data_IF_784164856179
#
_entry.id   IF_784164856179
#
_cell.length_a   1.000
_cell.length_b   1.000
_cell.length_c   1.000
_cell.angle_alpha   90.00
_cell.angle_beta   90.00
_cell.angle_gamma   90.00
#
_symmetry.space_group_name_H-M   'P 1'
#
loop_
_entity.id
_entity.type
_entity.pdbx_description
1 polymer ?
#
# COMPACT_ATOMS: atom_id res chain seq x y z
N UNK A 1 -29.80 -18.65 62.22
CA UNK A 1 -30.54 -16.93 61.35
C UNK A 1 -29.26 -16.28 60.89
N UNK A 2 -27.69 -15.93 61.51
CA UNK A 2 -27.08 -15.17 61.24
C UNK A 2 -26.37 -15.58 59.81
N UNK A 3 -26.25 -17.09 59.48
CA UNK A 3 -25.32 -17.23 58.06
C UNK A 3 -26.41 -17.01 56.78
N UNK A 4 -27.50 -16.82 56.69
CA UNK A 4 -28.42 -16.81 55.75
C UNK A 4 -28.45 -15.32 55.53
N UNK A 5 -28.02 -14.42 56.33
CA UNK A 5 -28.09 -12.61 55.92
C UNK A 5 -26.59 -12.64 55.50
N UNK A 6 -25.69 -13.24 55.72
CA UNK A 6 -24.02 -12.86 55.43
C UNK A 6 -24.08 -13.78 53.63
N UNK A 7 -24.67 -14.24 53.04
CA UNK A 7 -24.74 -14.92 52.06
C UNK A 7 -25.48 -14.01 50.79
N UNK A 8 -26.81 -13.56 51.47
CA UNK A 8 -27.52 -12.83 50.45
C UNK A 8 -27.08 -11.23 50.72
N UNK A 9 -26.15 -10.52 51.40
CA UNK A 9 -25.01 -9.75 51.02
C UNK A 9 -23.88 -9.77 50.38
N UNK A 10 -23.85 -11.05 50.36
CA UNK A 10 -22.02 -11.62 49.63
C UNK A 10 -22.87 -11.73 48.01
N UNK A 11 -23.91 -12.24 48.39
CA UNK A 11 -24.28 -12.03 46.49
C UNK A 11 -25.04 -10.64 45.83
N UNK A 12 -25.26 -9.91 46.75
CA UNK A 12 -25.61 -8.35 46.15
C UNK A 12 -24.32 -8.40 45.72
N UNK A 13 -23.14 -8.41 46.92
CA UNK A 13 -22.07 -7.69 45.83
C UNK A 13 -21.37 -7.85 45.65
N UNK A 14 -21.58 -9.38 44.97
CA UNK A 14 -20.93 -9.97 43.63
C UNK A 14 -21.36 -9.53 42.52
N UNK A 15 -23.10 -9.46 42.83
CA UNK A 15 -23.74 -9.09 41.15
C UNK A 15 -23.70 -6.89 40.87
N UNK A 16 -23.30 -6.48 41.76
CA UNK A 16 -22.36 -5.11 41.36
C UNK A 16 -21.01 -4.87 40.69
N UNK A 17 -20.06 -6.34 41.08
CA UNK A 17 -19.29 -5.76 40.24
C UNK A 17 -19.05 -6.68 39.04
N UNK A 18 -20.32 -7.34 39.03
CA UNK A 18 -20.44 -7.84 37.49
C UNK A 18 -21.43 -7.07 36.64
N UNK A 19 -21.52 -5.85 36.94
CA UNK A 19 -22.24 -5.03 35.98
C UNK A 19 -21.02 -4.70 34.90
N UNK A 20 -21.41 -4.81 33.81
CA UNK A 20 -21.08 -4.22 32.82
C UNK A 20 -21.07 -2.76 32.78
N UNK A 21 -19.60 -2.49 32.84
CA UNK A 21 -19.52 -0.99 32.46
C UNK A 21 -19.87 -0.69 31.31
N UNK A 22 -21.09 -0.13 31.32
CA UNK A 22 -21.89 0.29 29.97
C UNK A 22 -20.85 2.06 29.27
N UNK A 23 -19.80 1.11 28.69
CA UNK A 23 -19.27 2.48 28.09
C UNK A 23 -20.10 3.36 26.69
N UNK A 24 -20.87 4.22 27.34
CA UNK A 24 -21.47 5.55 26.95
C UNK A 24 -20.55 5.55 25.43
N UNK A 25 -20.78 4.91 24.18
CA UNK A 25 -20.08 5.73 22.60
C UNK A 25 -20.33 7.06 22.88
N UNK A 26 -19.69 7.99 23.43
CA UNK A 26 -19.80 9.08 23.11
C UNK A 26 -19.38 9.43 21.70
N UNK A 27 -20.70 9.52 21.15
CA UNK A 27 -20.34 9.65 19.61
C UNK A 27 -20.33 10.99 19.68
N UNK A 28 -18.62 11.29 19.90
CA UNK A 28 -18.35 12.80 19.42
C UNK A 28 -18.92 13.00 17.69
N UNK A 29 -20.18 13.48 17.63
CA UNK A 29 -20.66 14.06 16.48
C UNK A 29 -19.50 15.39 16.22
N UNK A 30 -18.51 15.39 15.35
CA UNK A 30 -17.38 16.42 15.04
C UNK A 30 -18.47 17.20 14.45
N UNK A 31 -18.30 18.46 15.12
CA UNK A 31 -19.02 19.65 14.71
C UNK A 31 -18.43 19.45 13.53
N UNK A 32 -19.06 19.93 12.29
CA UNK A 32 -18.27 20.23 10.65
C UNK A 32 -18.61 21.72 10.88
N UNK A 33 -17.95 22.35 10.58
CA UNK A 33 -17.64 23.81 10.47
C UNK A 33 -17.89 24.01 9.30
N UNK A 34 -19.40 23.99 8.68
CA UNK A 34 -19.75 25.20 7.17
C UNK A 34 -19.37 25.90 7.02
N UNK A 35 -18.68 25.93 5.69
CA UNK A 35 -18.54 26.83 5.32
C UNK A 35 -19.79 27.52 4.43
N UNK A 36 -19.79 28.97 4.34
CA UNK A 36 -21.03 29.53 3.56
C UNK A 36 -20.26 31.23 2.99
N UNK A 37 -20.98 31.22 2.13
CA UNK A 37 -20.79 32.90 1.84
C UNK A 37 -21.77 33.55 1.32
N UNK A 38 -22.20 34.83 1.05
CA UNK A 38 -23.49 35.57 0.91
C UNK A 38 -23.14 35.67 -0.18
N UNK A 39 -24.35 34.96 -1.62
CA UNK A 39 -24.45 36.34 -2.39
C UNK A 39 -25.73 36.11 -2.70
N UNK A 40 -26.18 37.79 -3.50
CA UNK A 40 -26.92 38.79 -3.46
C UNK A 40 -28.25 38.66 -1.99
N UNK A 41 -27.48 38.67 -1.13
CA UNK A 41 -28.08 38.96 -0.11
C UNK A 41 -28.73 37.19 1.10
N UNK A 42 -28.63 36.27 -0.02
CA UNK A 42 -28.63 34.59 0.56
C UNK A 42 -27.53 33.89 0.85
N UNK A 43 -27.75 33.51 2.25
CA UNK A 43 -26.60 32.76 2.90
C UNK A 43 -26.35 31.18 1.89
N UNK A 44 -25.76 31.24 0.81
CA UNK A 44 -25.14 29.72 0.64
C UNK A 44 -24.22 29.16 1.37
N UNK A 45 -24.99 27.93 1.74
CA UNK A 45 -23.66 26.83 2.96
C UNK A 45 -23.08 25.87 1.45
N UNK A 46 -21.59 25.62 1.67
CA UNK A 46 -20.63 24.99 0.65
C UNK A 46 -20.23 23.96 1.77
N UNK A 47 -20.44 22.47 0.92
CA UNK A 47 -20.41 22.11 1.84
C UNK A 47 -19.04 20.72 0.55
N UNK A 48 -17.54 20.58 0.59
CA UNK A 48 -17.20 19.33 -0.40
C UNK A 48 -17.72 18.03 0.22
N UNK A 49 -18.60 17.18 -0.62
CA UNK A 49 -18.36 16.22 -0.86
C UNK A 49 -17.30 15.16 -1.05
N UNK A 50 -17.34 13.99 -0.76
CA UNK A 50 -16.26 13.40 -0.49
C UNK A 50 -16.43 12.47 -2.09
N UNK A 51 -15.37 12.19 -2.69
CA UNK A 51 -15.51 12.16 -4.16
C UNK A 51 -16.46 10.68 -3.87
N UNK A 52 -17.29 10.13 -4.92
CA UNK A 52 -18.09 9.02 -4.55
C UNK A 52 -17.11 7.93 -5.61
N UNK A 53 -16.97 7.07 -4.81
CA UNK A 53 -16.00 5.95 -5.38
C UNK A 53 -17.71 4.67 -6.29
N UNK A 54 -17.22 5.05 -7.09
CA UNK A 54 -18.45 4.00 -8.14
C UNK A 54 -17.42 2.29 -7.63
N UNK A 55 -18.22 1.29 -7.50
CA UNK A 55 -18.31 0.23 -7.00
C UNK A 55 -17.52 -0.27 -8.47
N UNK A 56 -17.04 -1.49 -8.91
CA UNK A 56 -16.80 -2.19 -10.03
C UNK A 56 -18.07 -3.21 -9.92
N UNK A 57 -18.12 -3.99 -8.49
CA UNK A 57 -19.02 -5.18 -8.66
C UNK A 57 -19.91 -5.59 -9.13
N UNK A 58 -20.95 -3.77 -9.99
CA UNK A 58 -22.19 -4.29 -10.62
C UNK A 58 -21.88 -4.52 -11.67
N UNK A 59 -20.78 -4.29 -12.50
CA UNK A 59 -20.43 -4.35 -13.99
C UNK A 59 -19.55 -6.22 -14.18
N UNK A 60 -19.11 -6.44 -13.10
CA UNK A 60 -18.13 -7.54 -13.23
C UNK A 60 -19.19 -8.88 -12.91
N UNK A 61 -18.70 -10.23 -14.00
CA UNK A 61 -19.07 -11.36 -13.67
C UNK A 61 -18.34 -12.00 -12.09
N UNK A 62 -18.31 -12.94 -11.83
CA UNK A 62 -17.67 -13.52 -10.34
C UNK A 62 -16.36 -13.88 -10.70
N UNK A 63 -16.07 -14.60 -11.62
CA UNK A 63 -14.85 -14.85 -11.77
C UNK A 63 -14.07 -13.44 -12.21
N UNK A 64 -14.72 -12.28 -13.08
CA UNK A 64 -13.63 -10.86 -13.31
C UNK A 64 -13.13 -10.39 -11.93
N UNK A 65 -14.39 -10.38 -11.14
CA UNK A 65 -14.40 -9.46 -9.91
C UNK A 65 -13.65 -10.55 -8.43
N UNK A 66 -13.02 -11.98 -8.74
CA UNK A 66 -12.52 -12.61 -7.81
C UNK A 66 -11.20 -12.08 -8.33
N UNK A 67 -10.65 -11.98 -9.68
CA UNK A 67 -9.29 -11.63 -9.90
C UNK A 67 -9.30 -10.46 -9.47
N UNK A 68 -9.91 -9.38 -9.61
CA UNK A 68 -9.64 -7.88 -8.99
C UNK A 68 -9.80 -7.39 -7.86
N UNK A 69 -10.46 -8.58 -6.65
CA UNK A 69 -10.39 -8.50 -5.60
C UNK A 69 -8.69 -8.96 -5.10
N UNK A 70 -8.40 -9.84 -5.75
CA UNK A 70 -6.69 -10.19 -5.67
C UNK A 70 -5.85 -9.42 -6.31
N UNK A 71 -6.44 -8.57 -7.07
CA UNK A 71 -5.53 -7.53 -7.39
C UNK A 71 -5.04 -6.59 -6.52
N UNK A 72 -6.90 -5.99 -6.69
CA UNK A 72 -6.63 -5.08 -4.97
C UNK A 72 -5.75 -5.22 -3.90
N UNK A 73 -5.84 -6.47 -3.12
CA UNK A 73 -4.88 -7.46 -2.58
C UNK A 73 -3.65 -7.10 -2.67
N UNK A 74 -3.46 -7.28 -3.79
CA UNK A 74 -1.85 -7.79 -4.07
C UNK A 74 -1.01 -6.44 -4.07
N UNK A 75 -1.96 -5.27 -4.85
CA UNK A 75 -1.88 -3.74 -5.40
C UNK A 75 -1.37 -2.89 -3.98
N UNK A 76 -2.54 -3.37 -2.93
CA UNK A 76 -2.07 -2.55 -1.37
C UNK A 76 -0.78 -3.27 -0.87
N UNK A 77 -0.37 -4.15 -1.26
CA UNK A 77 0.77 -4.36 -0.50
C UNK A 77 2.28 -4.30 -1.40
N UNK A 78 1.75 -4.33 -2.70
CA UNK A 78 2.75 -4.20 -3.26
C UNK A 78 3.22 -2.86 -3.46
N UNK A 79 2.85 -1.80 -4.03
CA UNK A 79 2.78 -0.33 -4.55
C UNK A 79 3.55 0.64 -3.76
N UNK A 80 3.41 0.19 -1.96
CA UNK A 80 3.83 1.18 -1.36
C UNK A 80 5.75 1.17 -1.03
N UNK A 81 5.89 -0.28 -1.55
CA UNK A 81 7.08 -0.69 -1.29
C UNK A 81 7.97 -0.42 -3.04
N UNK A 82 7.24 -0.43 -4.17
CA UNK A 82 7.26 0.07 -5.32
C UNK A 82 7.73 1.08 -5.56
N UNK A 83 6.78 2.62 -5.02
CA UNK A 83 7.36 3.91 -4.57
C UNK A 83 8.73 4.42 -4.18
N UNK A 84 8.17 3.54 -3.09
CA UNK A 84 9.71 3.50 -2.19
C UNK A 84 10.95 3.47 -2.63
N UNK A 85 11.22 2.37 -3.70
CA UNK A 85 11.87 1.57 -4.07
C UNK A 85 12.35 2.75 -5.16
N UNK A 86 11.30 2.92 -5.91
CA UNK A 86 11.25 3.88 -7.63
C UNK A 86 12.28 5.00 -6.96
N UNK A 87 11.99 5.76 -5.69
CA UNK A 87 11.94 6.66 -5.28
C UNK A 87 13.96 6.58 -5.30
N UNK A 88 13.91 6.05 -4.66
CA UNK A 88 15.46 5.57 -4.47
C UNK A 88 16.25 5.31 -5.21
N UNK A 89 15.69 4.32 -6.34
CA UNK A 89 16.41 4.64 -7.63
C UNK A 89 16.81 6.10 -8.15
N UNK A 90 15.43 6.89 -8.41
CA UNK A 90 15.70 8.43 -9.21
C UNK A 90 16.11 8.91 -8.19
N UNK A 91 16.81 9.19 -6.94
CA UNK A 91 17.78 9.44 -6.03
C UNK A 91 18.78 10.01 -5.94
N UNK A 92 19.38 8.31 -6.78
CA UNK A 92 20.61 7.59 -6.74
C UNK A 92 20.75 8.15 -8.33
N UNK A 93 20.24 8.07 -9.24
CA UNK A 93 20.35 8.69 -10.72
C UNK A 93 20.70 9.93 -10.49
N UNK A 94 20.22 10.78 -9.87
CA UNK A 94 19.49 12.09 -10.03
C UNK A 94 21.27 12.52 -9.60
N UNK A 95 21.62 12.23 -8.34
CA UNK A 95 22.99 11.95 -7.67
C UNK A 95 24.32 11.94 -8.53
N UNK A 96 24.35 10.25 -9.44
CA UNK A 96 25.28 10.51 -10.62
C UNK A 96 25.65 11.39 -11.35
N UNK A 97 24.09 11.94 -11.77
CA UNK A 97 24.05 12.90 -12.53
C UNK A 97 24.75 14.25 -12.21
N UNK A 98 24.58 14.57 -10.74
CA UNK A 98 25.30 15.90 -10.36
C UNK A 98 26.60 15.83 -9.98
N UNK A 99 26.51 15.12 -9.50
CA UNK A 99 28.30 14.82 -8.71
C UNK A 99 29.52 14.44 -9.75
N UNK A 100 28.91 14.38 -11.27
CA UNK A 100 29.32 13.22 -12.49
C UNK A 100 30.42 12.47 -11.73
N UNK A 101 30.06 11.24 -10.86
CA UNK A 101 30.11 10.17 -10.32
C UNK A 101 31.03 9.11 -11.57
N UNK A 102 32.20 9.14 -11.45
CA UNK A 102 33.17 7.83 -12.49
C UNK A 102 32.25 6.38 -12.32
N UNK A 103 32.15 5.54 -13.48
CA UNK A 103 31.60 4.06 -13.42
C UNK A 103 32.38 3.54 -12.27
N UNK A 104 33.34 3.27 -11.52
CA UNK A 104 34.11 2.85 -10.54
C UNK A 104 33.12 3.29 -9.27
N UNK A 105 33.21 4.71 -8.96
CA UNK A 105 32.11 5.34 -7.71
C UNK A 105 31.16 5.33 -7.90
N UNK A 106 30.08 4.79 -9.00
CA UNK A 106 28.57 4.36 -9.39
C UNK A 106 28.19 2.92 -8.73
N UNK A 107 29.29 2.30 -9.17
CA UNK A 107 29.64 0.74 -8.74
C UNK A 107 29.58 0.32 -7.42
N UNK A 108 30.91 1.38 -6.70
CA UNK A 108 30.91 1.19 -5.30
C UNK A 108 29.52 1.94 -4.73
N UNK A 109 28.73 2.81 -4.77
CA UNK A 109 27.79 3.41 -4.07
C UNK A 109 26.49 2.33 -3.78
N UNK A 110 26.36 1.85 -5.67
CA UNK A 110 25.41 0.76 -5.78
C UNK A 110 25.78 -0.22 -5.25
N UNK A 111 26.52 -1.04 -4.78
CA UNK A 111 27.17 -2.24 -4.30
C UNK A 111 26.38 -2.18 -2.65
N UNK A 112 27.15 -0.59 -2.16
CA UNK A 112 26.67 -0.45 -0.94
C UNK A 112 25.46 -0.70 -0.78
N UNK A 113 24.43 0.56 -1.21
CA UNK A 113 23.15 0.50 -1.51
C UNK A 113 22.55 -1.00 -2.06
N UNK A 114 22.63 -1.61 -2.32
CA UNK A 114 21.86 -2.58 -2.40
C UNK A 114 22.16 -3.44 -1.23
N UNK A 115 23.48 -3.18 -0.84
CA UNK A 115 23.73 -4.19 0.71
C UNK A 115 23.00 -4.22 1.83
N UNK A 116 22.50 -2.60 2.07
CA UNK A 116 21.86 -2.16 3.26
C UNK A 116 20.15 -1.75 2.74
N UNK A 117 19.60 -2.09 1.60
CA UNK A 117 18.27 -2.37 0.65
C UNK A 117 17.93 -3.92 1.02
N UNK A 118 19.07 -5.09 0.88
CA UNK A 118 18.98 -6.29 0.98
C UNK A 118 18.75 -6.63 3.12
N UNK A 119 19.66 -5.88 3.37
CA UNK A 119 19.80 -5.67 5.01
C UNK A 119 18.23 -5.83 5.42
N UNK A 120 17.94 -4.30 5.06
CA UNK A 120 16.32 -3.90 5.60
C UNK A 120 15.21 -4.48 5.20
N UNK A 121 15.05 -4.92 3.86
CA UNK A 121 13.82 -5.23 3.04
C UNK A 121 13.87 -6.71 2.96
N UNK A 122 15.36 -7.21 3.26
CA UNK A 122 15.07 -8.72 3.30
C UNK A 122 14.04 -9.71 4.13
N UNK A 123 13.59 -9.03 5.06
CA UNK A 123 12.64 -10.04 5.86
C UNK A 123 11.39 -9.07 5.58
N UNK A 124 11.08 -8.34 5.00
CA UNK A 124 9.93 -7.80 4.35
C UNK A 124 9.53 -8.56 2.72
N UNK A 125 10.42 -8.88 1.98
CA UNK A 125 10.39 -9.48 0.71
C UNK A 125 10.20 -10.56 0.49
N UNK A 126 10.68 -11.86 1.77
CA UNK A 126 10.72 -12.83 1.68
C UNK A 126 9.33 -13.12 2.36
N UNK A 127 8.47 -11.91 2.56
CA UNK A 127 6.56 -12.30 2.97
C UNK A 127 6.13 -12.73 2.05
N UNK A 128 6.25 -11.48 0.79
CA UNK A 128 5.84 -11.28 -0.39
C UNK A 128 5.47 -12.63 -1.44
N UNK A 129 4.20 -12.81 -1.61
CA UNK A 129 3.92 -13.76 -2.70
C UNK A 129 4.59 -13.47 -3.75
N UNK A 130 4.64 -14.44 -4.58
CA UNK A 130 5.54 -14.62 -6.01
C UNK A 130 4.42 -13.21 -6.67
N UNK A 131 3.44 -13.51 -6.90
CA UNK A 131 2.82 -12.23 -7.55
C UNK A 131 2.46 -10.77 -6.91
N UNK A 132 3.13 -10.72 -5.62
CA UNK A 132 3.12 -9.67 -5.32
C UNK A 132 4.56 -8.85 -5.57
N UNK A 133 5.18 -9.76 -6.11
CA UNK A 133 6.70 -9.42 -5.95
C UNK A 133 6.71 -9.11 -7.71
N UNK A 134 6.20 -9.50 -8.05
CA UNK A 134 5.95 -9.25 -9.95
C UNK A 134 5.69 -8.15 -10.26
N UNK A 135 4.45 -7.91 -9.63
CA UNK A 135 3.50 -6.43 -9.36
C UNK A 135 4.28 -5.54 -9.13
N UNK A 136 4.88 -5.82 -7.82
CA UNK A 136 5.89 -4.62 -7.62
C UNK A 136 6.90 -4.28 -8.35
N UNK A 137 7.62 -5.20 -9.06
CA UNK A 137 8.81 -4.79 -10.16
C UNK A 137 8.03 -4.15 -11.19
N UNK A 138 7.06 -4.27 -11.93
CA UNK A 138 6.05 -3.55 -13.18
C UNK A 138 5.66 -1.96 -12.31
N UNK A 139 5.41 -2.27 -11.12
CA UNK A 139 5.03 -0.80 -10.61
C UNK A 139 6.34 -0.08 -10.49
N UNK A 140 7.60 -0.76 -9.92
CA UNK A 140 8.98 0.00 -10.06
C UNK A 140 9.06 0.80 -11.45
N UNK A 141 8.84 -0.21 -12.43
CA UNK A 141 9.11 0.05 -14.21
C UNK A 141 7.83 1.31 -14.23
N UNK A 142 6.89 1.98 -13.63
CA UNK A 142 6.12 2.21 -13.60
C UNK A 142 6.82 3.93 -13.61
N UNK A 143 6.84 3.68 -12.02
CA UNK A 143 7.50 4.76 -11.53
C UNK A 143 8.83 5.43 -11.77
N UNK A 144 9.49 4.66 -11.73
CA UNK A 144 10.98 5.18 -12.01
C UNK A 144 11.17 5.20 -14.08
N UNK A 145 9.95 4.59 -15.33
CA UNK A 145 10.50 4.51 -16.41
C UNK A 145 11.59 3.61 -17.15
N UNK A 146 12.27 2.63 -15.98
CA UNK A 146 13.18 1.64 -16.00
C UNK A 146 12.71 0.11 -16.35
N UNK A 147 12.89 -0.60 -17.20
CA UNK A 147 12.54 -1.56 -17.38
C UNK A 147 12.92 -3.06 -16.17
N UNK A 148 11.78 -4.06 -16.23
CA UNK A 148 12.65 -4.93 -14.84
C UNK A 148 13.50 -5.64 -15.02
N UNK A 149 14.53 -5.82 -16.30
CA UNK A 149 15.75 -6.35 -16.58
C UNK A 149 16.71 -5.39 -16.23
N UNK A 150 16.81 -4.41 -16.78
CA UNK A 150 17.79 -2.86 -16.50
C UNK A 150 18.07 -2.72 -14.71
N UNK A 151 16.43 -3.12 -14.24
CA UNK A 151 16.35 -2.78 -12.40
C UNK A 151 17.11 -3.63 -12.33
N UNK A 152 17.00 -4.91 -12.08
CA UNK A 152 17.56 -6.26 -11.89
C UNK A 152 18.91 -6.34 -11.81
N UNK A 153 19.46 -6.10 -13.28
CA UNK A 153 21.04 -5.68 -13.56
C UNK A 153 21.64 -5.02 -13.18
N UNK A 154 20.96 -3.67 -13.01
CA UNK A 154 22.01 -2.90 -12.27
C UNK A 154 21.63 -2.94 -10.88
N UNK A 155 20.46 -3.04 -10.35
CA UNK A 155 20.93 -3.07 -8.45
C UNK A 155 21.34 -4.03 -8.11
N UNK A 156 20.69 -5.25 -8.56
CA UNK A 156 21.23 -6.77 -7.90
C UNK A 156 22.13 -7.44 -8.46
N UNK A 157 22.52 -6.88 -9.60
CA UNK A 157 24.12 -7.38 -10.48
C UNK A 157 24.64 -8.60 -9.80
N UNK A 158 25.09 -9.20 -10.70
CA UNK A 158 26.61 -10.61 -10.06
C UNK A 158 24.97 -11.33 -9.51
N UNK A 159 24.17 -11.87 -9.43
CA UNK A 159 23.41 -12.98 -8.93
C UNK A 159 23.70 -14.08 -9.97
N UNK A 160 23.81 -15.46 -9.70
CA UNK A 160 24.20 -16.63 -10.45
C UNK A 160 22.61 -16.56 -11.46
N UNK A 161 23.33 -17.37 -12.55
CA UNK A 161 22.69 -18.11 -13.96
C UNK A 161 21.19 -18.86 -13.38
N UNK A 162 20.85 -19.41 -12.58
CA UNK A 162 19.93 -19.55 -11.89
C UNK A 162 19.04 -19.08 -11.20
N UNK A 163 19.59 -17.60 -10.93
CA UNK A 163 18.36 -16.36 -10.54
C UNK A 163 17.91 -15.77 -11.60
N UNK A 164 18.58 -15.66 -12.63
CA UNK A 164 17.66 -14.96 -13.75
C UNK A 164 17.00 -16.26 -14.95
N UNK A 165 17.17 -17.09 -14.82
CA UNK A 165 16.16 -17.96 -15.09
C UNK A 165 14.96 -18.11 -14.25
N UNK A 166 15.15 -18.22 -12.90
CA UNK A 166 13.93 -18.07 -12.20
C UNK A 166 13.24 -17.05 -12.66
N UNK A 167 13.69 -16.00 -12.37
CA UNK A 167 12.95 -14.49 -12.85
C UNK A 167 12.54 -14.42 -14.29
N UNK A 168 13.17 -14.96 -15.16
CA UNK A 168 12.95 -15.02 -17.10
C UNK A 168 11.43 -15.81 -16.37
N UNK A 169 11.46 -17.10 -15.97
CA UNK A 169 9.99 -17.76 -16.18
C UNK A 169 8.89 -17.50 -15.32
N UNK A 170 9.43 -16.18 -14.48
CA UNK A 170 8.16 -15.71 -13.72
C UNK A 170 7.32 -14.41 -14.28
N UNK A 171 8.68 -14.03 -15.10
CA UNK A 171 8.14 -12.71 -15.87
C UNK A 171 7.50 -13.35 -17.64
N UNK A 172 7.50 -15.07 -17.61
CA UNK A 172 7.10 -15.13 -19.29
C UNK A 172 8.23 -15.06 -20.11
N UNK A 173 9.33 -14.60 -19.88
CA UNK A 173 10.01 -14.17 -20.93
C UNK A 173 10.35 -12.76 -21.19
N UNK A 174 9.11 -11.83 -20.65
CA UNK A 174 9.04 -10.35 -20.47
C UNK A 174 9.83 -9.37 -20.28
N UNK A 175 10.47 -9.60 -19.32
CA UNK A 175 11.69 -8.76 -18.58
C UNK A 175 11.61 -7.16 -19.32
N UNK A 176 12.10 -7.34 -20.56
CA UNK A 176 12.64 -6.13 -21.32
C UNK A 176 11.10 -5.49 -21.35
N UNK A 177 10.01 -5.69 -21.34
CA UNK A 177 9.31 -4.73 -21.86
C UNK A 177 8.58 -4.00 -20.88
N UNK A 178 8.61 -2.77 -21.74
CA UNK A 178 8.44 -1.20 -20.47
C UNK A 178 6.80 -1.13 -20.10
N UNK A 179 6.86 -0.99 -18.58
CA UNK A 179 5.15 -0.64 -18.33
C UNK A 179 4.41 -0.29 -19.45
N UNK A 180 3.09 -0.96 -19.59
CA UNK A 180 2.11 -0.48 -20.67
C UNK A 180 0.94 -0.11 -19.78
N UNK A 181 0.59 1.10 -19.76
CA UNK A 181 -0.56 2.10 -19.03
C UNK A 181 -1.44 1.59 -19.46
N UNK A 182 -1.79 0.96 -21.34
CA UNK A 182 -2.89 1.17 -22.19
C UNK A 182 -3.13 -0.17 -22.47
N UNK A 183 -2.16 -1.06 -22.26
CA UNK A 183 -2.51 -2.49 -22.63
C UNK A 183 -2.43 -3.64 -21.07
N UNK A 184 -1.13 -3.87 -21.24
CA UNK A 184 -1.20 -5.21 -20.10
C UNK A 184 -1.53 -4.99 -19.05
N UNK A 185 -0.74 -3.79 -18.75
CA UNK A 185 -0.96 -3.50 -17.08
C UNK A 185 -2.02 -2.31 -16.90
N UNK A 186 -2.90 -1.90 -18.22
CA UNK A 186 -3.70 -1.41 -17.81
C UNK A 186 -5.03 -1.15 -16.22
N UNK A 187 -5.11 -2.64 -15.88
CA UNK A 187 -5.36 -2.99 -14.39
C UNK A 187 -4.61 -2.57 -13.77
N UNK A 188 -3.91 -2.34 -13.48
CA UNK A 188 -3.12 -1.86 -12.31
C UNK A 188 -2.63 -0.03 -12.40
N UNK A 189 -2.71 0.68 -13.34
CA UNK A 189 -3.07 1.88 -14.06
C UNK A 189 -4.12 2.22 -13.48
N UNK A 190 -5.04 1.62 -13.60
CA UNK A 190 -6.60 2.60 -12.99
C UNK A 190 -6.05 2.36 -11.05
N UNK A 191 -5.25 1.25 -10.55
CA UNK A 191 -5.17 1.49 -9.24
C UNK A 191 -4.70 2.23 -8.35
N UNK A 192 -3.33 2.97 -9.22
CA UNK A 192 -2.42 3.70 -9.54
C UNK A 192 -3.21 4.70 -9.52
N UNK A 193 -3.94 4.83 -10.38
CA UNK A 193 -4.93 6.20 -10.48
C UNK A 193 -5.84 6.57 -9.21
N UNK A 194 -6.24 5.28 -8.29
CA UNK A 194 -7.31 5.31 -7.33
C UNK A 194 -5.72 6.40 -6.25
N UNK A 195 -5.07 5.67 -5.86
CA UNK A 195 -3.76 6.10 -5.44
C UNK A 195 -3.37 7.34 -4.89
N UNK A 196 -3.24 7.81 -6.06
CA UNK A 196 -2.54 9.11 -6.63
C UNK A 196 -3.71 10.42 -6.44
N UNK A 197 -4.80 9.93 -6.70
CA UNK A 197 -6.17 10.90 -5.96
C UNK A 197 -6.48 10.73 -4.26
N UNK A 198 -5.26 9.89 -3.48
CA UNK A 198 -6.28 9.42 -2.07
C UNK A 198 -7.39 8.73 -1.92
N UNK A 199 -7.82 8.10 -2.98
CA UNK A 199 -9.42 7.16 -2.80
C UNK A 199 -9.00 5.83 -2.84
N UNK A 200 -7.35 5.41 -2.97
CA UNK A 200 -7.42 3.58 -2.09
C UNK A 200 -7.63 2.96 -1.18
N UNK A 201 -7.48 3.87 -0.01
CA UNK A 201 -7.99 3.50 0.93
C UNK A 201 -9.44 3.62 0.96
N UNK A 202 -10.54 4.19 0.74
CA UNK A 202 -11.69 3.74 0.84
C UNK A 202 -12.03 2.52 -0.28
N UNK A 203 -11.35 2.91 -1.76
CA UNK A 203 -11.90 1.54 -2.27
C UNK A 203 -11.22 0.68 -1.45
N UNK A 204 -10.15 0.27 -1.01
CA UNK A 204 -9.92 -0.97 -0.45
C UNK A 204 -10.94 -1.63 0.58
N UNK A 205 -11.12 -0.36 1.88
CA UNK A 205 -12.41 -0.78 2.38
C UNK A 205 -13.46 -1.05 2.16
N UNK A 206 -13.99 -0.55 0.73
CA UNK A 206 -15.31 -0.89 0.52
C UNK A 206 -15.24 -2.66 0.33
N UNK A 207 -14.39 -2.67 -0.33
CA UNK A 207 -14.27 -4.23 -1.07
C UNK A 207 -14.12 -5.36 -0.09
N UNK A 208 -13.19 -4.47 1.07
CA UNK A 208 -12.80 -5.79 2.24
C UNK A 208 -13.15 -5.81 3.20
N UNK A 209 -14.32 -4.80 3.78
CA UNK A 209 -15.18 -4.36 4.59
C UNK A 209 -13.85 -4.15 5.97
N UNK A 210 -12.68 -3.56 5.99
CA UNK A 210 -11.73 -3.22 6.87
C UNK A 210 -10.45 -2.42 6.35
N UNK A 211 -9.55 -1.75 7.34
CA UNK A 211 -8.94 -0.92 6.41
C UNK A 211 -7.42 -1.73 6.23
N UNK A 212 -7.14 -1.17 5.27
CA UNK A 212 -6.09 -1.54 4.18
C UNK A 212 -4.92 -1.64 4.93
N UNK A 213 -4.11 -2.99 5.61
CA UNK A 213 -2.95 -3.31 6.29
C UNK A 213 -2.06 -2.20 6.30
N UNK A 214 -1.57 -2.05 7.65
CA UNK A 214 -0.53 -0.92 7.34
C UNK A 214 1.25 -1.97 6.83
N UNK A 215 2.04 -1.09 6.21
CA UNK A 215 2.99 -2.04 5.74
C UNK A 215 3.86 -0.71 6.39
N UNK A 216 4.91 -1.85 6.78
CA UNK A 216 6.44 -1.31 7.49
C UNK A 216 7.00 -0.83 6.39
N UNK A 217 7.58 0.33 7.03
CA UNK A 217 8.71 0.89 6.14
C UNK A 217 9.88 1.67 7.05
N UNK A 218 10.95 0.89 6.61
CA UNK A 218 12.35 1.18 7.57
C UNK A 218 12.65 2.64 7.83
N UNK A 219 12.44 3.00 9.23
CA UNK A 219 12.94 4.21 9.12
C UNK A 219 13.89 5.26 8.52
N UNK A 220 14.50 4.66 7.91
CA UNK A 220 16.02 5.39 6.80
C UNK A 220 15.41 5.63 5.78
N UNK A 221 13.82 5.11 5.66
CA UNK A 221 13.40 4.90 4.02
C UNK A 221 12.21 5.82 3.84
N UNK A 222 11.80 6.88 5.33
CA UNK A 222 10.35 7.09 6.02
C UNK A 222 10.77 8.96 5.26
#
# INVERSE_FOLDING_TARGET
>A
MKSRTAFFVFAVLLTAILSPSARAQTNRRELKVMEYYIYQGDTIFVDELPPAVIHPRQTMNRRDWVKYYKRVHNFSKAYPYAVLVARVINETDSLFEADHYSKRQQDKYLNKMKDDLLKEFDPIFRKLTLKQGLMMIRLIDRECGQTPFYILKRYLGGTTAGFWQGVAKMFKGNLKQPYDKFGEDKDLEELVGYWERGQFDSLYEMIFGKPRPEIYIPERFR
#
